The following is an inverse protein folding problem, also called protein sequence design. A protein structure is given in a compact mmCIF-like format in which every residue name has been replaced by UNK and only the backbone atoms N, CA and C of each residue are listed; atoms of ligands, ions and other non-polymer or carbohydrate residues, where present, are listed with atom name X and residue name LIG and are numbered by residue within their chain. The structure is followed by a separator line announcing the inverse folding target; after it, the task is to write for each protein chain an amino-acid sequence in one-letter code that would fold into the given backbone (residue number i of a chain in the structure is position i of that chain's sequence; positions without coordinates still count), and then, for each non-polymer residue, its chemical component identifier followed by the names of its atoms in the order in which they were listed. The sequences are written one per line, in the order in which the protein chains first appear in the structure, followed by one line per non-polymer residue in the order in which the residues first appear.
data_IF_579561863693
#
_entry.id   IF_579561863693
#
_cell.length_a   1.000
_cell.length_b   1.000
_cell.length_c   1.000
_cell.angle_alpha   90.00
_cell.angle_beta   90.00
_cell.angle_gamma   90.00
#
_symmetry.space_group_name_H-M   'P 1'
#
loop_
_entity.id
_entity.type
_entity.pdbx_description
1 polymer ?
#
# COMPACT_ATOMS: atom_id res chain seq x y z
N UNK A 1 -3.81 2.07 0.46
CA UNK A 1 -3.45 1.57 -1.15
C UNK A 1 -2.63 1.51 -1.30
N UNK A 2 -2.14 2.11 -2.36
CA UNK A 2 -0.56 2.20 -2.68
C UNK A 2 0.59 1.87 -2.36
N UNK A 3 0.26 2.60 -0.37
CA UNK A 3 1.46 2.13 0.43
C UNK A 3 1.29 0.08 0.59
N UNK A 4 -0.27 -0.45 0.97
CA UNK A 4 -0.28 -2.07 1.41
C UNK A 4 0.28 -2.79 -0.09
N UNK A 5 -0.05 -1.94 -1.15
CA UNK A 5 0.40 -2.52 -2.00
C UNK A 5 2.38 -2.70 -2.30
N UNK A 6 2.69 -1.49 -1.96
CA UNK A 6 4.24 -1.38 -1.85
C UNK A 6 5.04 -1.97 -0.75
N UNK A 7 4.53 -2.51 0.54
CA UNK A 7 4.89 -2.52 1.10
C UNK A 7 4.84 -4.45 1.61
N UNK A 8 3.39 -4.52 0.84
CA UNK A 8 3.18 -6.69 1.00
C UNK A 8 2.00 -6.44 2.36
N UNK A 9 2.02 -5.35 2.94
CA UNK A 9 1.81 -5.63 4.48
C UNK A 9 0.43 -6.10 4.17
N UNK A 10 -0.19 -6.87 5.37
CA UNK A 10 -1.12 -7.54 5.49
C UNK A 10 -2.34 -6.58 5.86
N UNK A 11 -3.88 -6.58 5.59
CA UNK A 11 -4.75 -5.57 5.77
C UNK A 11 -5.29 -5.81 7.32
N UNK A 12 -5.43 -4.96 7.96
CA UNK A 12 -6.10 -4.61 9.28
C UNK A 12 -7.24 -5.68 9.10
N UNK A 13 -8.16 -5.36 8.07
CA UNK A 13 -9.51 -5.86 7.83
C UNK A 13 -9.07 -8.18 8.03
N UNK A 14 -8.07 -7.98 7.32
CA UNK A 14 -7.96 -9.57 7.49
C UNK A 14 -7.72 -9.99 8.81
N UNK A 15 -6.67 -9.46 9.78
CA UNK A 15 -6.63 -9.78 10.87
C UNK A 15 -8.13 -9.66 11.89
N UNK A 16 -9.02 -8.34 11.71
CA UNK A 16 -9.63 -8.80 12.30
C UNK A 16 -10.93 -9.69 12.37
N UNK A 17 -11.02 -10.24 10.66
CA UNK A 17 -11.48 -11.52 10.89
C UNK A 17 -10.97 -13.02 11.05
N UNK A 18 -9.57 -12.77 10.99
CA UNK A 18 -8.59 -13.53 11.80
C UNK A 18 -9.64 -14.18 13.41
N UNK A 19 -9.38 -12.63 14.06
CA UNK A 19 -9.40 -12.78 15.42
C UNK A 19 -10.91 -13.05 15.28
N UNK A 20 -11.74 -12.71 14.68
CA UNK A 20 -13.24 -13.31 14.75
C UNK A 20 -13.75 -14.66 14.27
N UNK A 21 -12.72 -15.18 13.62
CA UNK A 21 -12.80 -16.37 13.01
C UNK A 21 -12.31 -17.83 14.50
N UNK A 22 -11.35 -17.29 14.92
CA UNK A 22 -10.60 -18.00 16.10
C UNK A 22 -11.48 -18.15 17.54
N UNK A 23 -11.70 -16.62 17.99
CA UNK A 23 -13.03 -16.31 18.84
C UNK A 23 -14.09 -17.31 18.45
N UNK A 24 -14.31 -17.55 17.75
CA UNK A 24 -15.85 -18.20 16.87
C UNK A 24 -15.95 -19.98 17.42
N UNK A 25 -14.14 -20.02 16.62
CA UNK A 25 -13.59 -21.59 16.88
C UNK A 25 -13.51 -21.80 18.73
N UNK A 26 -13.01 -20.87 19.35
CA UNK A 26 -13.14 -21.03 20.76
C UNK A 26 -14.52 -21.00 21.81
N UNK A 27 -15.64 -20.39 21.23
CA UNK A 27 -16.71 -20.59 21.77
C UNK A 27 -17.17 -21.88 21.19
N UNK A 28 -17.23 -22.47 20.04
CA UNK A 28 -17.63 -23.80 19.53
C UNK A 28 -17.37 -24.88 20.21
N UNK A 29 -15.70 -24.33 20.82
CA UNK A 29 -15.20 -25.56 22.02
C UNK A 29 -15.74 -25.28 23.48
N UNK A 30 -16.83 -24.76 23.47
CA UNK A 30 -16.74 -24.73 24.63
C UNK A 30 -17.91 -25.45 25.10
N UNK A 31 -18.33 -26.13 26.32
CA UNK A 31 -19.39 -26.61 27.15
C UNK A 31 -20.80 -25.73 26.65
N UNK A 32 -21.80 -26.51 26.03
CA UNK A 32 -23.24 -25.76 25.85
C UNK A 32 -23.61 -25.03 27.64
N UNK A 33 -23.44 -25.45 28.33
CA UNK A 33 -23.41 -24.62 29.51
C UNK A 33 -23.40 -23.05 29.53
N UNK A 34 -21.69 -22.99 29.07
CA UNK A 34 -20.82 -21.58 29.32
C UNK A 34 -21.91 -20.44 28.34
N UNK A 35 -22.07 -19.63 29.21
CA UNK A 35 -22.92 -17.99 28.61
C UNK A 35 -22.00 -17.87 27.09
N UNK A 36 -20.83 -17.45 26.83
CA UNK A 36 -20.83 -17.46 25.25
C UNK A 36 -21.50 -18.23 24.46
N UNK A 37 -21.19 -20.06 24.96
CA UNK A 37 -21.83 -20.68 23.66
C UNK A 37 -23.57 -20.41 23.49
N UNK A 38 -23.95 -20.39 25.01
CA UNK A 38 -25.42 -20.11 24.55
C UNK A 38 -25.85 -19.01 23.80
N UNK A 39 -25.16 -17.82 24.51
CA UNK A 39 -25.66 -16.70 23.52
C UNK A 39 -25.31 -17.18 21.82
N UNK A 40 -23.99 -17.90 21.25
CA UNK A 40 -23.69 -18.19 20.21
C UNK A 40 -24.98 -18.64 19.42
N UNK A 41 -25.56 -19.64 20.58
CA UNK A 41 -26.64 -20.85 19.70
C UNK A 41 -27.78 -19.86 19.32
N UNK A 42 -27.96 -18.76 20.38
CA UNK A 42 -29.14 -17.81 20.41
C UNK A 42 -29.38 -17.26 19.18
N UNK A 43 -27.59 -16.26 19.02
CA UNK A 43 -27.33 -15.61 17.63
C UNK A 43 -27.85 -16.46 16.38
N UNK A 44 -27.83 -17.65 16.39
CA UNK A 44 -27.65 -18.82 15.27
C UNK A 44 -29.01 -18.85 15.28
N UNK A 45 -29.72 -19.26 16.28
CA UNK A 45 -31.62 -19.24 16.11
C UNK A 45 -32.37 -17.96 15.28
N UNK A 46 -31.70 -16.35 15.55
CA UNK A 46 -31.86 -15.80 14.61
C UNK A 46 -32.07 -15.53 13.42
N UNK A 47 -33.01 -15.48 12.79
CA UNK A 47 -32.97 -15.13 11.38
C UNK A 47 -32.49 -14.66 10.49
N UNK A 48 -31.56 -14.76 9.33
CA UNK A 48 -30.90 -13.84 8.77
C UNK A 48 -31.40 -12.52 8.17
N UNK A 49 -32.80 -12.87 8.09
CA UNK A 49 -33.55 -11.48 7.58
C UNK A 49 -34.11 -10.53 7.87
N UNK A 50 -34.14 -10.94 9.18
CA UNK A 50 -35.23 -9.80 10.45
C UNK A 50 -33.99 -8.63 10.21
N UNK A 51 -34.86 -7.74 10.72
CA UNK A 51 -34.09 -5.83 10.64
C UNK A 51 -33.49 -5.63 11.30
N UNK A 52 -32.75 -6.67 12.49
CA UNK A 52 -32.13 -6.67 13.77
C UNK A 52 -30.67 -6.81 13.45
N UNK A 53 -29.90 -7.16 12.16
CA UNK A 53 -28.81 -8.14 11.60
C UNK A 53 -27.95 -7.10 12.40
N UNK A 54 -27.54 -5.82 12.62
CA UNK A 54 -26.91 -4.76 12.81
C UNK A 54 -26.46 -5.02 14.63
N UNK A 55 -27.18 -5.50 14.88
CA UNK A 55 -26.84 -6.50 16.50
C UNK A 55 -26.65 -7.88 16.50
N UNK A 56 -26.64 -8.86 15.31
CA UNK A 56 -26.19 -10.13 15.55
C UNK A 56 -24.80 -10.32 14.58
N UNK A 57 -24.10 -9.82 15.57
CA UNK A 57 -22.42 -9.92 15.01
C UNK A 57 -22.14 -11.64 14.26
N UNK A 58 -22.73 -13.06 14.68
CA UNK A 58 -22.79 -13.85 14.10
C UNK A 58 -22.96 -13.72 12.57
N UNK A 59 -24.28 -13.41 12.01
CA UNK A 59 -24.97 -12.83 10.97
C UNK A 59 -24.14 -11.89 10.09
N UNK A 60 -23.97 -11.00 10.99
CA UNK A 60 -22.93 -10.29 10.00
C UNK A 60 -21.38 -10.89 9.46
N UNK A 61 -20.86 -11.40 10.62
CA UNK A 61 -19.62 -12.41 10.21
C UNK A 61 -19.85 -13.07 8.91
N UNK A 62 -21.02 -14.07 9.28
CA UNK A 62 -21.57 -14.94 7.94
C UNK A 62 -21.67 -13.97 6.64
N UNK A 63 -22.25 -13.15 6.84
CA UNK A 63 -22.93 -12.24 5.38
C UNK A 63 -21.62 -12.07 4.75
N UNK A 64 -20.52 -11.28 5.82
CA UNK A 64 -19.42 -10.74 5.30
C UNK A 64 -18.17 -12.06 4.87
N UNK A 65 -18.59 -12.82 5.38
CA UNK A 65 -17.40 -14.12 4.41
C UNK A 65 -18.40 -14.70 3.72
N UNK A 66 -19.56 -15.09 3.30
CA UNK A 66 -20.69 -15.30 2.11
C UNK A 66 -20.13 -14.56 0.93
N UNK A 67 -20.13 -13.23 1.38
CA UNK A 67 -19.42 -12.36 0.27
C UNK A 67 -18.10 -12.27 -0.58
N UNK A 68 -17.59 -13.42 0.04
CA UNK A 68 -16.02 -13.04 -0.45
C UNK A 68 -15.56 -14.49 -0.81
N UNK A 69 -15.74 -15.78 0.14
CA UNK A 69 -15.12 -17.02 -0.33
C UNK A 69 -16.25 -17.95 -0.94
N UNK A 70 -17.80 -17.43 -1.33
CA UNK A 70 -17.98 -18.79 -2.02
C UNK A 70 -18.95 -19.55 -0.94
N UNK A 71 -18.34 -19.25 0.26
CA UNK A 71 -18.68 -20.21 1.74
C UNK A 71 -19.90 -21.00 2.16
N UNK A 72 -21.16 -21.36 1.27
CA UNK A 72 -22.57 -21.15 1.24
C UNK A 72 -23.01 -21.88 2.56
N UNK A 73 -22.00 -22.89 3.50
CA UNK A 73 -22.07 -23.12 4.56
C UNK A 73 -20.69 -23.22 5.30
N UNK A 74 -20.46 -22.71 6.15
CA UNK A 74 -19.80 -23.04 7.17
C UNK A 74 -19.66 -24.06 8.28
N UNK A 75 -19.13 -25.17 7.72
CA UNK A 75 -19.59 -26.46 8.50
C UNK A 75 -19.14 -26.36 10.05
N UNK A 76 -20.17 -25.37 10.36
CA UNK A 76 -19.87 -24.78 11.98
C UNK A 76 -20.13 -25.92 13.06
N UNK A 77 -20.78 -26.99 12.48
CA UNK A 77 -21.52 -28.05 13.31
C UNK A 77 -20.17 -29.08 13.66
N UNK A 78 -19.08 -28.95 12.79
CA UNK A 78 -17.84 -29.65 12.98
C UNK A 78 -16.84 -28.84 13.53
N UNK A 79 -16.13 -28.91 14.79
CA UNK A 79 -15.34 -27.79 15.22
C UNK A 79 -14.14 -28.40 14.79
N UNK A 80 -13.71 -29.66 13.98
CA UNK A 80 -12.55 -30.11 13.50
C UNK A 80 -12.56 -29.82 11.86
N UNK A 81 -13.63 -29.83 11.83
CA UNK A 81 -14.13 -28.82 9.85
C UNK A 81 -13.83 -28.10 9.80
N UNK A 82 -14.51 -27.45 10.98
CA UNK A 82 -14.19 -25.49 10.69
C UNK A 82 -12.87 -25.24 11.37
N UNK A 83 -12.32 -25.77 11.95
CA UNK A 83 -10.41 -25.64 12.36
C UNK A 83 -10.07 -25.37 10.81
N UNK A 84 -10.08 -26.71 9.94
CA UNK A 84 -9.73 -26.99 8.80
C UNK A 84 -9.69 -26.04 7.64
N UNK A 85 -11.03 -25.39 7.99
CA UNK A 85 -11.28 -24.21 6.64
C UNK A 85 -10.89 -22.81 6.78
N UNK A 86 -10.43 -22.26 8.20
CA UNK A 86 -9.62 -21.24 8.93
C UNK A 86 -8.90 -21.15 7.78
N UNK A 87 -8.20 -21.72 7.50
CA UNK A 87 -6.82 -21.18 6.57
C UNK A 87 -7.04 -20.64 5.59
N UNK A 88 -8.06 -21.68 4.92
CA UNK A 88 -8.88 -21.29 3.10
C UNK A 88 -9.27 -19.80 3.36
N UNK A 89 -10.31 -20.35 4.46
CA UNK A 89 -10.88 -18.70 4.34
C UNK A 89 -10.19 -17.46 4.54
N UNK A 90 -8.91 -17.81 5.24
CA UNK A 90 -8.22 -16.56 5.42
C UNK A 90 -7.50 -16.77 3.89
N UNK A 91 -6.65 -17.22 3.32
CA UNK A 91 -6.22 -16.96 2.20
C UNK A 91 -7.01 -16.15 1.03
N UNK A 92 -8.25 -16.87 0.79
CA UNK A 92 -9.46 -16.00 -0.27
C UNK A 92 -9.45 -14.82 0.43
N UNK A 93 -9.53 -14.56 1.18
CA UNK A 93 -9.93 -12.83 1.88
C UNK A 93 -8.97 -12.48 1.93
N UNK A 94 -7.32 -12.88 2.10
CA UNK A 94 -6.02 -12.08 1.67
C UNK A 94 -6.14 -11.70 0.09
N UNK A 95 -6.66 -12.59 -0.69
CA UNK A 95 -6.63 -12.49 -2.06
C UNK A 95 -7.20 -11.41 -2.41
N UNK A 96 -8.61 -11.31 -2.41
CA UNK A 96 -9.94 -10.62 -2.13
C UNK A 96 -9.48 -9.24 -1.84
N UNK A 97 -8.71 -9.18 -0.93
CA UNK A 97 -8.26 -8.08 -0.30
C UNK A 97 -7.02 -6.67 -1.25
N UNK A 98 -6.40 -7.85 -2.27
CA UNK A 98 -5.29 -7.65 -2.62
C UNK A 98 -6.03 -6.95 -3.77
N UNK A 99 -6.70 -7.82 -4.26
CA UNK A 99 -7.61 -7.37 -5.86
C UNK A 99 -8.26 -6.35 -5.51
N UNK A 100 -8.61 -5.66 -4.31
CA UNK A 100 -9.64 -4.22 -4.70
C UNK A 100 -8.56 -3.59 -4.23
N UNK A 101 -7.03 -3.63 -3.95
CA UNK A 101 -6.30 -2.68 -3.90
C UNK A 101 -5.57 -2.31 -4.90
N UNK A 102 -5.43 -3.66 -6.30
CA UNK A 102 -5.43 -3.55 -7.20
C UNK A 102 -6.57 -2.85 -8.26
N UNK A 103 -7.73 -3.09 -8.24
CA UNK A 103 -8.69 -2.07 -8.54
C UNK A 103 -8.81 -0.63 -8.30
N UNK A 104 -8.67 -0.48 -7.05
CA UNK A 104 -8.68 0.85 -6.66
C UNK A 104 -7.10 1.46 -7.36
N UNK A 105 -6.12 0.83 -7.51
CA UNK A 105 -5.00 1.33 -8.07
C UNK A 105 -5.07 1.75 -9.51
N UNK A 106 -6.35 0.89 -10.27
CA UNK A 106 -6.59 0.33 -11.63
C UNK A 106 -6.95 2.09 -12.25
N UNK A 107 -8.36 2.17 -10.95
CA UNK A 107 -8.93 3.48 -11.05
C UNK A 107 -8.28 4.12 -10.36
N UNK A 108 -7.24 4.94 -9.75
CA UNK A 108 -7.00 5.55 -8.83
C UNK A 108 -6.73 6.92 -10.01
N UNK A 109 -7.20 7.91 -10.10
CA UNK A 109 -7.22 9.33 -10.36
C UNK A 109 -5.64 9.80 -9.56
N UNK A 110 -5.21 9.67 -8.56
CA UNK A 110 -4.63 10.06 -7.48
C UNK A 110 -2.58 9.83 -8.07
N UNK A 111 -2.50 9.25 -8.85
CA UNK A 111 -0.99 8.68 -9.23
C UNK A 111 -1.27 7.46 -10.53
N UNK A 112 -1.31 8.30 -11.41
CA UNK A 112 -1.43 7.34 -12.87
C UNK A 112 -0.41 6.24 -13.18
N UNK A 113 0.68 6.82 -12.61
CA UNK A 113 2.23 6.86 -12.73
C UNK A 113 2.60 5.18 -11.92
N UNK A 114 2.08 5.53 -10.67
CA UNK A 114 2.47 4.13 -10.06
C UNK A 114 2.22 2.60 -10.36
N UNK A 115 1.05 2.84 -11.30
CA UNK A 115 0.09 1.97 -12.21
C UNK A 115 1.47 0.84 -13.04
N UNK A 116 2.27 1.82 -13.40
CA UNK A 116 3.03 1.53 -14.28
C UNK A 116 4.65 0.75 -13.44
N UNK A 117 4.76 1.33 -11.97
CA UNK A 117 5.75 0.48 -11.60
C UNK A 117 5.50 -0.19 -10.73
N UNK A 118 4.47 -0.60 -10.34
CA UNK A 118 3.67 -1.75 -9.56
C UNK A 118 4.03 -3.24 -10.06
N UNK A 119 4.87 -3.92 -9.08
CA UNK A 119 5.25 -5.28 -9.79
C UNK A 119 3.74 -5.89 -9.28
N UNK A 120 3.07 -6.83 -10.20
CA UNK A 120 1.46 -7.52 -9.58
C UNK A 120 2.05 -9.08 -8.60
N UNK A 121 3.62 -9.08 -9.05
CA UNK A 121 3.57 -10.38 -7.86
C UNK A 121 2.79 -10.40 -6.52
N UNK A 122 1.65 -9.34 -6.10
CA UNK A 122 1.32 -9.57 -4.73
C UNK A 122 2.27 -9.57 -3.56
N UNK A 123 3.37 -9.39 -3.43
CA UNK A 123 4.50 -9.07 -2.92
C UNK A 123 4.70 -8.20 -2.42
N UNK A 124 6.28 -7.91 -1.19
CA UNK A 124 6.83 -7.02 -0.88
C UNK A 124 7.41 -6.40 -2.34
N UNK A 125 7.71 -5.58 -2.65
CA UNK A 125 8.19 -4.78 -4.18
C UNK A 125 9.77 -5.42 -3.58
N UNK A 126 10.21 -5.61 -4.93
CA UNK A 126 11.85 -6.31 -5.21
C UNK A 126 12.81 -4.96 -4.32
N UNK A 127 12.21 -3.64 -4.37
CA UNK A 127 13.62 -2.74 -4.01
C UNK A 127 13.57 -2.74 -2.11
N UNK A 128 12.63 -2.94 -1.97
CA UNK A 128 12.44 -3.04 -0.24
C UNK A 128 13.09 -4.20 0.38
N UNK A 129 13.45 -5.23 -0.35
CA UNK A 129 14.08 -6.43 0.02
C UNK A 129 15.63 -6.07 0.39
N UNK A 130 16.26 -5.09 -0.28
CA UNK A 130 18.02 -4.50 -0.56
C UNK A 130 18.12 -3.98 1.16
N UNK A 131 19.14 -4.53 1.13
CA UNK A 131 19.75 -4.14 2.73
C UNK A 131 20.68 -2.64 2.70
N UNK A 132 19.76 -1.44 2.10
CA UNK A 132 19.98 -0.23 2.14
C UNK A 132 19.73 0.66 3.40
N UNK A 133 20.12 1.91 3.45
CA UNK A 133 19.43 2.54 4.90
C UNK A 133 18.15 2.96 4.63
N UNK A 134 17.56 2.88 5.35
CA UNK A 134 16.19 3.24 5.67
C UNK A 134 16.05 5.05 4.59
N UNK A 135 17.15 5.68 4.70
CA UNK A 135 17.17 6.83 4.02
C UNK A 135 16.56 6.93 2.46
N UNK A 136 17.64 5.95 2.18
CA UNK A 136 17.56 5.47 0.83
C UNK A 136 16.21 4.86 0.02
N UNK A 137 15.49 3.64 1.00
CA UNK A 137 14.89 3.23 0.66
C UNK A 137 13.48 4.29 0.86
N UNK A 138 12.95 5.15 1.96
CA UNK A 138 12.35 6.14 2.11
C UNK A 138 12.30 7.16 1.07
N UNK A 139 13.40 8.01 0.70
CA UNK A 139 13.43 8.51 -0.34
C UNK A 139 13.20 8.09 -1.88
N UNK A 140 13.24 6.80 -2.36
CA UNK A 140 12.79 5.79 -3.47
C UNK A 140 11.08 5.56 -3.00
N UNK A 141 10.79 5.26 -2.06
CA UNK A 141 9.13 4.67 -2.06
C UNK A 141 8.48 6.35 -1.90
N UNK A 142 8.66 7.21 -1.53
CA UNK A 142 8.25 8.71 -1.67
C UNK A 142 8.52 9.24 -3.47
N UNK A 143 8.81 8.81 -3.72
CA UNK A 143 8.91 9.22 -5.59
C UNK A 143 7.94 8.33 -6.26
N UNK A 144 8.14 6.91 -6.02
CA UNK A 144 7.50 6.08 -7.01
C UNK A 144 5.83 6.25 -6.29
N UNK A 145 5.60 6.52 -5.27
CA UNK A 145 4.17 6.37 -4.62
C UNK A 145 3.67 7.96 -5.01
N UNK A 146 4.52 9.09 -5.28
CA UNK A 146 4.26 9.95 -5.28
C UNK A 146 3.12 10.31 -6.32
N UNK A 147 1.98 11.44 -5.90
CA UNK A 147 0.67 11.97 -7.21
C UNK A 147 1.18 13.28 -7.73
N UNK A 148 0.44 13.19 -8.80
CA UNK A 148 0.42 14.52 -9.22
C UNK A 148 0.26 15.72 -8.66
N UNK A 149 -0.30 16.31 -7.43
CA UNK A 149 -0.94 17.26 -7.18
C UNK A 149 0.06 17.83 -6.19
N UNK A 150 0.55 16.94 -5.36
CA UNK A 150 1.84 17.54 -4.13
C UNK A 150 2.65 16.37 -3.90
N UNK A 151 4.03 16.89 -3.85
CA UNK A 151 5.02 15.79 -3.93
C UNK A 151 5.69 16.02 -2.55
N UNK A 152 6.08 15.30 -1.50
CA UNK A 152 6.68 15.54 -0.42
C UNK A 152 7.76 14.75 -0.14
N UNK A 153 9.35 14.89 0.07
CA UNK A 153 10.44 14.21 0.15
C UNK A 153 10.84 14.25 1.18
N UNK A 154 11.62 13.75 1.90
CA UNK A 154 12.05 13.47 3.34
C UNK A 154 13.66 13.12 3.74
N UNK A 155 14.35 14.03 3.16
CA UNK A 155 16.43 13.87 2.65
C UNK A 155 16.90 14.55 4.15
N UNK A 156 17.34 13.73 4.87
CA UNK A 156 18.40 14.27 5.94
C UNK A 156 17.85 15.41 7.11
N UNK A 157 17.00 14.89 7.45
CA UNK A 157 15.92 15.84 8.03
C UNK A 157 15.36 16.86 7.45
N UNK A 158 15.27 17.22 6.15
CA UNK A 158 14.84 18.39 5.92
C UNK A 158 13.64 17.87 4.83
N UNK A 159 12.52 18.73 5.03
CA UNK A 159 11.46 18.61 4.47
C UNK A 159 11.13 19.43 3.25
N UNK A 160 11.10 19.10 1.55
CA UNK A 160 11.16 19.37 0.26
C UNK A 160 9.51 19.25 -0.16
N UNK A 161 9.45 20.24 -0.74
CA UNK A 161 7.76 20.40 -1.04
C UNK A 161 8.08 20.70 -2.38
N UNK A 162 7.26 19.84 -3.68
CA UNK A 162 7.17 20.16 -5.37
C UNK A 162 5.89 19.67 -5.28
N UNK A 163 5.90 21.02 -6.15
CA UNK A 163 4.15 21.32 -6.43
C UNK A 163 3.65 21.23 -8.03
N UNK A 164 3.33 20.19 -8.97
CA UNK A 164 3.32 20.09 -10.08
C UNK A 164 2.35 21.41 -10.83
N UNK A 165 1.27 21.61 -10.03
CA UNK A 165 0.78 23.02 -10.56
C UNK A 165 1.48 23.89 -10.68
N UNK A 166 2.58 23.95 -10.04
CA UNK A 166 3.41 25.47 -10.25
C UNK A 166 4.44 25.44 -11.17
N UNK A 167 5.18 26.53 -11.49
CA UNK A 167 6.19 26.77 -12.71
C UNK A 167 7.34 26.23 -11.84
N UNK A 168 8.09 25.62 -12.36
CA UNK A 168 9.38 25.91 -12.14
C UNK A 168 10.31 27.11 -11.24
N UNK A 169 10.39 27.37 -10.34
CA UNK A 169 11.23 28.61 -9.86
C UNK A 169 13.19 28.56 -9.88
N UNK A 170 13.41 26.88 -10.31
CA UNK A 170 14.66 26.92 -10.60
C UNK A 170 15.53 26.93 -11.92
N UNK A 171 14.83 27.32 -12.88
CA UNK A 171 14.88 27.37 -14.43
C UNK A 171 13.97 28.37 -15.30
N UNK A 172 14.29 29.06 -16.06
CA UNK A 172 13.58 29.79 -17.31
C UNK A 172 12.82 28.93 -17.98
N UNK A 173 12.39 27.71 -17.78
CA UNK A 173 11.64 27.20 -18.80
C UNK A 173 10.41 27.42 -19.09
N UNK A 174 10.06 28.12 -18.08
CA UNK A 174 8.49 28.09 -17.83
C UNK A 174 7.67 26.88 -17.41
N UNK A 175 8.14 25.57 -17.23
CA UNK A 175 7.81 24.27 -17.21
C UNK A 175 7.15 24.26 -16.00
N UNK A 176 6.27 23.08 -15.65
CA UNK A 176 6.08 22.76 -14.62
C UNK A 176 6.69 21.89 -13.51
N UNK A 177 7.14 22.04 -12.46
CA UNK A 177 7.91 21.55 -11.58
C UNK A 177 7.36 20.45 -10.85
N UNK A 178 7.37 19.51 -11.75
CA UNK A 178 7.01 18.21 -11.32
C UNK A 178 8.21 17.10 -11.36
N UNK A 179 7.98 15.77 -11.20
CA UNK A 179 9.18 14.99 -11.07
C UNK A 179 10.18 14.83 -12.19
N UNK A 180 9.31 14.52 -13.50
CA UNK A 180 9.87 14.53 -14.84
C UNK A 180 10.88 15.65 -14.92
N UNK A 181 10.20 16.89 -15.02
CA UNK A 181 10.93 18.04 -14.97
C UNK A 181 12.13 17.95 -13.68
N UNK A 182 12.04 17.55 -12.77
CA UNK A 182 13.14 17.60 -12.35
C UNK A 182 14.38 16.45 -12.64
N UNK A 183 13.93 15.35 -12.65
CA UNK A 183 14.80 14.63 -12.70
C UNK A 183 15.30 14.54 -14.23
N UNK A 184 14.32 14.47 -15.04
CA UNK A 184 15.07 14.67 -16.99
C UNK A 184 15.19 15.47 -17.55
N UNK A 185 14.54 17.15 -17.35
CA UNK A 185 15.06 18.16 -18.19
C UNK A 185 15.00 19.40 -17.32
N UNK A 186 15.45 19.68 -16.08
CA UNK A 186 15.12 20.92 -15.58
C UNK A 186 16.60 21.19 -16.24
N UNK A 187 17.02 22.08 -16.54
CA UNK A 187 18.95 22.81 -16.97
C UNK A 187 19.25 23.25 -15.66
N UNK A 188 18.46 23.72 -14.11
CA UNK A 188 19.46 24.00 -12.91
C UNK A 188 19.79 22.57 -12.47
N UNK A 189 19.78 21.22 -12.72
CA UNK A 189 20.06 19.78 -12.55
C UNK A 189 20.84 19.53 -13.23
N UNK A 190 21.18 20.15 -14.13
CA UNK A 190 22.14 19.49 -15.65
C UNK A 190 22.75 18.61 -15.20
N UNK A 191 23.93 19.51 -14.20
CA UNK A 191 25.44 18.87 -14.02
C UNK A 191 24.86 18.07 -12.79
N UNK A 192 24.20 18.01 -12.09
CA UNK A 192 24.07 17.35 -10.89
C UNK A 192 23.60 15.98 -11.48
N UNK A 193 22.49 16.20 -12.14
CA UNK A 193 21.95 14.91 -13.18
C UNK A 193 23.25 13.91 -14.26
N UNK A 194 24.36 15.25 -15.09
CA UNK A 194 25.15 14.17 -15.71
C UNK A 194 25.89 13.45 -14.39
N UNK A 195 26.23 14.06 -13.44
CA UNK A 195 27.13 13.13 -12.31
C UNK A 195 26.26 11.64 -11.30
N UNK A 196 24.98 12.30 -10.94
CA UNK A 196 24.75 11.01 -10.96
C UNK A 196 23.77 9.83 -11.48
N UNK A 197 23.06 10.38 -12.49
CA UNK A 197 22.03 9.78 -13.61
C UNK A 197 22.18 9.30 -14.83
N UNK A 198 23.60 10.07 -15.23
CA UNK A 198 23.67 9.55 -16.72
C UNK A 198 24.70 8.48 -16.58
N UNK A 199 23.71 7.37 -17.87
CA UNK A 199 23.05 7.99 -19.15
C UNK A 199 21.82 7.40 -18.89
N UNK A 200 21.12 6.49 -17.67
CA UNK A 200 20.22 5.96 -17.53
C UNK A 200 18.70 6.87 -17.29
N UNK A 201 18.35 8.23 -17.57
CA UNK A 201 17.06 9.15 -17.77
C UNK A 201 16.79 9.44 -19.04
N UNK A 202 16.08 8.34 -19.45
CA UNK A 202 15.62 8.01 -20.54
C UNK A 202 14.07 8.41 -20.41
N UNK A 203 13.39 7.97 -19.34
CA UNK A 203 12.42 7.98 -18.82
C UNK A 203 12.02 7.94 -17.17
N UNK A 204 10.63 8.49 -17.31
CA UNK A 204 10.66 8.80 -15.44
C UNK A 204 10.14 7.06 -14.98
N UNK A 205 9.96 6.19 -15.88
CA UNK A 205 9.13 4.90 -15.64
C UNK A 205 10.41 3.95 -15.72
N UNK A 206 11.53 4.17 -16.05
CA UNK A 206 12.86 3.38 -16.31
C UNK A 206 13.22 3.38 -14.91
N UNK A 207 13.29 4.95 -14.63
CA UNK A 207 13.83 5.72 -13.80
C UNK A 207 13.74 4.91 -12.07
N UNK A 208 12.22 5.05 -11.94
CA UNK A 208 11.61 4.89 -10.76
C UNK A 208 10.72 3.31 -10.67
N UNK A 209 11.20 2.59 -11.87
CA UNK A 209 11.05 1.29 -12.06
C UNK A 209 12.34 -0.02 -11.85
N UNK A 210 13.50 0.65 -11.75
CA UNK A 210 14.70 0.31 -11.70
C UNK A 210 14.56 -0.84 -10.09
N UNK A 211 15.00 -1.76 -9.96
CA UNK A 211 15.33 -2.76 -8.66
C UNK A 211 17.03 -2.68 -8.81
N UNK A 212 17.50 -1.77 -9.19
CA UNK A 212 18.89 -1.67 -9.11
C UNK A 212 19.45 -1.03 -7.35
N UNK A 213 20.09 -1.25 -6.53
CA UNK A 213 20.68 -0.95 -5.46
C UNK A 213 21.58 0.41 -5.49
N UNK A 214 22.39 0.32 -7.05
CA UNK A 214 23.35 1.26 -7.30
C UNK A 214 22.50 2.72 -7.66
N UNK A 215 21.73 2.28 -8.43
CA UNK A 215 20.54 2.97 -8.90
C UNK A 215 19.71 3.82 -8.05
N UNK A 216 19.22 2.84 -6.69
CA UNK A 216 18.63 4.22 -5.82
C UNK A 216 19.12 4.70 -5.50
N UNK A 217 20.76 4.63 -4.67
CA UNK A 217 21.36 5.34 -4.26
C UNK A 217 21.80 6.08 -4.83
N UNK A 218 22.39 6.43 -6.46
CA UNK A 218 22.10 7.48 -7.22
C UNK A 218 21.20 8.73 -7.35
N UNK A 219 19.90 8.04 -7.55
CA UNK A 219 18.64 8.55 -7.18
C UNK A 219 18.73 9.62 -5.81
N UNK A 220 18.99 9.20 -4.41
CA UNK A 220 18.82 9.89 -3.20
C UNK A 220 20.56 10.98 -3.25
N UNK A 221 21.39 10.30 -3.98
CA UNK A 221 22.39 11.41 -4.19
C UNK A 221 22.34 12.63 -5.07
N UNK A 222 21.90 12.34 -6.01
CA UNK A 222 21.38 13.37 -6.76
C UNK A 222 20.24 14.32 -6.25
N UNK A 223 19.17 14.21 -5.50
CA UNK A 223 18.20 14.67 -4.64
C UNK A 223 18.98 15.43 -3.67
N UNK A 224 19.68 14.70 -3.04
CA UNK A 224 20.43 15.72 -1.87
C UNK A 224 21.08 16.43 -2.37
N UNK A 225 22.58 16.25 -3.57
CA UNK A 225 23.08 17.71 -3.76
C UNK A 225 22.09 18.48 -4.38
N UNK A 226 20.89 18.09 -5.39
CA UNK A 226 20.30 19.14 -6.24
C UNK A 226 19.60 19.78 -5.05
N UNK A 227 18.83 19.46 -4.09
CA UNK A 227 17.74 20.24 -2.76
C UNK A 227 18.60 20.82 -2.01
N UNK A 228 19.71 20.53 -1.60
CA UNK A 228 20.99 20.63 -0.48
C UNK A 228 21.52 22.19 -0.99
N UNK A 229 21.38 22.43 -2.46
CA UNK A 229 21.94 23.83 -3.48
C UNK A 229 20.93 24.84 -2.82
N UNK A 230 19.60 24.31 -2.82
CA UNK A 230 18.32 25.44 -2.89
C UNK A 230 17.98 25.93 -1.73
N UNK A 231 18.88 25.20 -0.88
CA UNK A 231 18.67 25.96 0.81
C UNK A 231 19.72 26.87 0.93
N UNK A 232 20.84 26.80 0.59
CA UNK A 232 21.81 28.01 0.00
C UNK A 232 21.69 29.03 -0.90
N UNK A 233 20.87 29.19 -1.23
CA UNK A 233 20.40 30.37 -2.02
C UNK A 233 19.97 31.39 -1.43
N UNK A 234 20.44 32.84 -0.77
CA UNK A 234 19.55 33.42 0.13
C UNK A 234 18.73 34.26 -0.70
N UNK A 235 17.13 34.24 -0.18
CA UNK A 235 16.04 34.82 -0.32
C UNK A 235 16.61 36.42 -0.63
N UNK A 236 16.91 36.92 -1.85
CA UNK A 236 17.42 37.96 -2.66
C UNK A 236 15.50 38.58 -3.04
#
# INVERSE_FOLDING_TARGET
MVRLLETGTVHIKWLVVKRALNWLLKVLKMNKERYPRVCLDKLRSIPRDSTIVKYNWFSQLFQFLHNVTNIENLYMDNVGTFKQVIPVILADYDLYLRNQDIESLNNSSFSTFYYYLYDYSLTTQPYLLHRLSIAFLRVYAQLRTSGHHHISLHINNSHYTINPQNICNKCDTNSNENLEHILLTCPAFSDTRLKYLSPHALSLDVLLGSHDQTFIKQIYLFLNDSLSRLDNTPNT
#
